data_IF_333154178352
#
_entry.id   IF_333154178352
#
_cell.length_a   1.000
_cell.length_b   1.000
_cell.length_c   1.000
_cell.angle_alpha   90.00
_cell.angle_beta   90.00
_cell.angle_gamma   90.00
#
_symmetry.space_group_name_H-M   'P 1'
#
loop_
_entity.id
_entity.type
_entity.pdbx_description
1 polymer ?
#
# COMPACT_ATOMS: atom_id res chain seq x y z
N UNK A 1 8.38 22.00 4.51
CA UNK A 1 7.57 20.98 2.82
C UNK A 1 7.55 21.64 1.57
N UNK A 2 8.60 21.06 0.98
CA UNK A 2 8.29 21.52 -0.75
C UNK A 2 8.61 19.98 -1.07
N UNK A 3 7.07 19.98 -2.48
CA UNK A 3 6.35 18.63 -3.17
C UNK A 3 5.92 17.86 -2.21
N UNK A 4 4.38 17.37 -2.78
CA UNK A 4 3.56 16.83 -2.30
C UNK A 4 4.32 15.15 -2.10
N UNK A 5 5.23 14.76 -1.38
CA UNK A 5 5.31 13.96 -0.50
C UNK A 5 5.61 13.77 0.64
N UNK A 6 5.18 12.36 1.36
CA UNK A 6 5.96 11.70 2.10
C UNK A 6 7.02 10.65 2.11
N UNK A 7 7.84 10.30 2.85
CA UNK A 7 8.64 9.06 3.07
C UNK A 7 7.96 8.77 4.23
N UNK A 8 7.64 7.48 4.62
CA UNK A 8 7.51 6.59 5.82
C UNK A 8 8.65 5.38 5.56
N UNK A 9 9.30 5.36 6.74
CA UNK A 9 10.31 4.77 7.12
C UNK A 9 9.89 3.47 8.60
N UNK A 10 9.72 2.42 8.23
CA UNK A 10 9.52 1.33 9.44
C UNK A 10 11.09 0.25 9.32
N UNK A 11 11.46 0.22 10.65
CA UNK A 11 12.25 -0.87 11.44
C UNK A 11 12.16 -1.62 12.00
N UNK A 12 11.87 -2.96 11.77
CA UNK A 12 11.91 -4.36 12.49
C UNK A 12 13.04 -5.02 12.65
N UNK A 13 13.10 -5.99 13.96
CA UNK A 13 14.05 -6.86 14.17
C UNK A 13 14.70 -7.84 13.55
N UNK A 14 13.46 -8.06 12.70
CA UNK A 14 13.68 -9.49 11.86
C UNK A 14 14.06 -9.03 10.82
N UNK A 15 15.03 -10.26 10.07
CA UNK A 15 15.91 -9.57 8.91
C UNK A 15 15.75 -10.23 7.63
N UNK A 16 14.52 -10.97 7.91
CA UNK A 16 13.95 -11.44 6.63
C UNK A 16 13.30 -10.10 5.40
N UNK A 17 13.58 -9.80 4.69
CA UNK A 17 12.97 -9.10 3.82
C UNK A 17 11.53 -9.17 2.97
N UNK A 18 10.75 -9.00 3.27
CA UNK A 18 9.22 -8.81 2.63
C UNK A 18 9.52 -9.17 0.97
N UNK A 19 8.71 -9.96 0.54
CA UNK A 19 8.59 -10.72 -0.38
C UNK A 19 7.33 -10.36 -0.64
N UNK A 20 7.04 -9.52 -2.19
CA UNK A 20 5.36 -9.43 -2.90
C UNK A 20 4.99 -10.90 -3.19
N UNK A 21 3.65 -11.32 -3.34
CA UNK A 21 3.25 -12.23 -3.62
C UNK A 21 2.48 -11.96 -4.74
N UNK A 22 2.12 -12.47 -5.96
CA UNK A 22 1.09 -12.30 -6.96
C UNK A 22 -0.24 -11.61 -6.42
N UNK A 23 -1.15 -11.01 -6.58
CA UNK A 23 -2.30 -10.46 -6.39
C UNK A 23 -3.11 -11.40 -6.35
N UNK A 24 -4.07 -12.40 -5.63
CA UNK A 24 -4.82 -13.08 -5.58
C UNK A 24 -5.95 -13.33 -5.20
N UNK A 25 -7.32 -13.15 -5.91
CA UNK A 25 -8.27 -11.99 -4.91
C UNK A 25 -9.18 -13.68 -4.08
N UNK A 26 -8.66 -14.94 -4.62
CA UNK A 26 -8.95 -16.11 -3.48
C UNK A 26 -8.21 -16.56 -2.06
N UNK A 27 -7.11 -15.90 -2.24
CA UNK A 27 -6.45 -15.89 -0.86
C UNK A 27 -6.89 -15.22 0.59
N UNK A 28 -6.47 -15.62 1.48
CA UNK A 28 -6.52 -15.42 2.61
C UNK A 28 -5.46 -14.52 3.61
N UNK A 29 -5.28 -13.54 3.08
CA UNK A 29 -4.03 -12.49 3.84
C UNK A 29 -2.79 -12.45 2.87
N UNK A 30 -1.52 -11.83 3.49
CA UNK A 30 -0.48 -12.03 2.83
C UNK A 30 -0.07 -10.78 1.73
N UNK A 31 -1.51 -9.92 1.80
CA UNK A 31 -1.58 -9.10 0.66
C UNK A 31 -0.96 -7.66 0.90
N UNK A 32 -0.60 -7.99 2.21
CA UNK A 32 0.35 -6.17 3.14
C UNK A 32 0.76 -5.91 2.20
N UNK A 33 2.24 -5.90 1.29
CA UNK A 33 3.42 -5.97 0.84
C UNK A 33 2.92 -5.63 -1.10
N UNK A 34 1.39 -6.24 -1.26
CA UNK A 34 1.38 -5.97 -3.06
C UNK A 34 0.35 -4.75 -2.65
N UNK A 35 -0.13 -4.46 -1.28
CA UNK A 35 -0.90 -2.99 -1.72
C UNK A 35 0.42 -1.90 -1.17
N UNK A 36 1.05 -1.83 -0.35
CA UNK A 36 1.55 -1.16 -0.29
C UNK A 36 2.47 -0.94 -1.72
N UNK A 37 2.90 -2.45 -2.55
CA UNK A 37 3.86 -1.71 -3.99
C UNK A 37 3.04 -0.83 -4.91
N UNK A 38 1.53 -1.16 -4.43
CA UNK A 38 0.49 -0.79 -5.35
C UNK A 38 0.02 0.72 -5.63
N UNK A 39 0.11 1.03 -4.01
CA UNK A 39 0.06 2.83 -3.79
C UNK A 39 1.15 3.48 -3.58
N UNK A 40 2.44 3.00 -3.34
CA UNK A 40 3.60 3.74 -3.22
C UNK A 40 4.32 4.10 -4.79
N UNK A 41 4.81 5.65 -4.69
CA UNK A 41 5.41 6.03 -5.44
C UNK A 41 6.71 5.21 -5.64
N UNK A 42 7.32 4.44 -4.34
CA UNK A 42 8.35 3.88 -4.20
C UNK A 42 8.62 2.99 -3.12
N UNK A 43 8.97 1.96 -3.40
CA UNK A 43 9.62 1.26 -2.26
C UNK A 43 10.81 0.72 -1.59
N UNK A 44 11.63 0.65 -0.98
CA UNK A 44 12.77 -0.02 -0.58
C UNK A 44 12.37 -0.61 0.46
N UNK A 45 13.31 -1.84 0.54
CA UNK A 45 13.63 -2.81 1.42
C UNK A 45 15.01 -3.26 1.99
N UNK A 46 15.74 -2.40 2.80
CA UNK A 46 16.98 -2.32 3.10
C UNK A 46 17.14 -3.45 4.59
N UNK A 47 18.24 -4.57 4.45
CA UNK A 47 18.65 -5.42 5.69
C UNK A 47 19.71 -4.61 6.10
N UNK A 48 19.77 -4.62 7.47
CA UNK A 48 20.87 -3.68 8.20
C UNK A 48 21.17 -4.24 9.80
N UNK A 49 22.10 -4.13 10.11
CA UNK A 49 23.00 -4.99 11.26
C UNK A 49 21.79 -5.60 12.48
N UNK A 50 20.67 -4.64 12.92
CA UNK A 50 19.88 -5.22 13.52
C UNK A 50 18.16 -6.21 13.13
N UNK A 51 18.20 -5.98 12.09
CA UNK A 51 17.12 -6.69 10.91
C UNK A 51 16.90 -6.03 9.98
N UNK A 52 15.63 -4.53 9.55
CA UNK A 52 15.54 -4.27 8.25
C UNK A 52 14.99 -3.20 8.18
N UNK A 53 15.50 -2.22 7.05
CA UNK A 53 14.40 -0.80 7.59
C UNK A 53 13.71 -1.00 5.93
N UNK A 54 12.32 -0.66 5.84
CA UNK A 54 11.86 -0.39 4.97
C UNK A 54 11.34 1.12 5.31
N UNK A 55 12.27 1.68 3.48
CA UNK A 55 11.20 3.04 2.99
C UNK A 55 10.10 2.90 2.20
N UNK A 56 9.25 3.83 2.09
CA UNK A 56 8.16 3.83 1.40
C UNK A 56 7.66 5.46 1.21
N UNK A 57 7.93 6.01 0.16
CA UNK A 57 7.53 7.70 -0.58
C UNK A 57 5.88 7.11 -1.44
N UNK A 58 5.17 8.30 -0.49
CA UNK A 58 3.81 8.27 -0.88
C UNK A 58 3.74 9.71 -1.47
N UNK A 59 2.86 9.87 -2.49
CA UNK A 59 2.28 11.18 -3.04
C UNK A 59 1.29 11.76 -2.03
N UNK A 60 1.69 12.95 -1.55
CA UNK A 60 0.21 14.22 -1.61
C UNK A 60 -0.71 14.65 -2.44
N UNK A 61 -1.78 13.64 -3.01
CA UNK A 61 -2.40 14.38 -3.83
C UNK A 61 -3.63 15.24 -2.79
N UNK A 62 -3.91 16.38 -3.12
CA UNK A 62 -4.40 17.36 -2.43
C UNK A 62 -5.96 17.30 -2.55
N UNK A 63 -6.26 15.90 -3.19
CA UNK A 63 -7.63 15.75 -3.68
C UNK A 63 -8.08 14.68 -2.79
N UNK A 64 -8.25 15.75 -1.47
CA UNK A 64 -9.42 15.42 -0.29
C UNK A 64 -10.74 14.83 -1.11
N UNK A 65 -11.12 12.96 -1.36
CA UNK A 65 -12.30 12.62 -1.78
C UNK A 65 -12.44 12.03 -3.32
N UNK A 66 -11.81 10.80 -3.49
CA UNK A 66 -12.12 10.02 -3.86
C UNK A 66 -12.81 8.95 -3.37
N UNK A 67 -13.95 9.19 -3.52
CA UNK A 67 -14.83 8.29 -3.31
C UNK A 67 -14.56 6.38 -3.53
N UNK A 68 -14.50 5.49 -3.06
CA UNK A 68 -14.46 4.09 -3.64
C UNK A 68 -15.61 4.12 -4.46
N UNK A 69 -15.57 4.38 -5.87
CA UNK A 69 -16.12 4.19 -6.88
C UNK A 69 -17.29 2.75 -6.74
N UNK A 70 -17.62 2.33 -5.66
CA UNK A 70 -18.09 1.40 -5.81
C UNK A 70 -19.39 0.99 -4.86
N UNK A 71 -20.76 1.31 -5.71
CA UNK A 71 -21.89 1.23 -5.79
C UNK A 71 -22.92 1.67 -6.66
N UNK A 72 -23.10 0.84 -7.52
CA UNK A 72 -24.64 1.29 -8.48
C UNK A 72 -25.70 1.01 -7.83
N UNK A 73 -26.55 1.88 -7.62
CA UNK A 73 -27.47 1.87 -7.15
C UNK A 73 -28.85 0.42 -7.44
N UNK A 74 -28.90 -0.70 -7.18
CA UNK A 74 -29.95 -1.66 -7.44
C UNK A 74 -31.08 -1.01 -7.89
N UNK A 75 -31.56 -0.44 -8.98
CA UNK A 75 -32.58 -0.10 -9.76
C UNK A 75 -34.12 -0.78 -9.26
N UNK A 76 -34.28 -0.30 -8.44
CA UNK A 76 -35.74 -1.41 -7.91
C UNK A 76 -37.10 -0.87 -8.84
N UNK A 77 -37.49 -1.66 -10.30
CA UNK A 77 -38.49 -1.00 -10.28
C UNK A 77 -38.43 -2.02 -11.31
N UNK A 78 -39.23 -3.49 -11.18
CA UNK A 78 -40.11 -3.81 -12.45
C UNK A 78 -40.74 -4.51 -11.87
N UNK A 79 -42.15 -4.13 -11.20
CA UNK A 79 -43.39 -5.40 -11.33
C UNK A 79 -44.39 -4.65 -12.24
#
# INVERSE_FOLDING_TARGET
IVGGMVEIGVWDCDPVLPVARAADAGRVGQHGLEIVVAVAHSFEARREPVGKRITVHLTLTDETNRAPTGRRPLENGQI
#
